data_IF_864552991355
#
_entry.id   IF_864552991355
#
_cell.length_a   1.000
_cell.length_b   1.000
_cell.length_c   1.000
_cell.angle_alpha   90.00
_cell.angle_beta   90.00
_cell.angle_gamma   90.00
#
_symmetry.space_group_name_H-M   'P 1'
#
loop_
_entity.id
_entity.type
_entity.pdbx_description
1 polymer ?
#
# COMPACT_ATOMS: atom_id res chain seq x y z
N UNK A 1 15.61 8.05 -34.76
CA UNK A 1 15.83 7.08 -33.38
C UNK A 1 16.00 8.33 -32.51
N UNK A 2 14.65 8.96 -32.16
CA UNK A 2 14.74 10.33 -30.95
C UNK A 2 14.78 9.65 -29.43
N UNK A 3 15.95 9.99 -28.95
CA UNK A 3 15.64 9.29 -27.58
C UNK A 3 14.67 10.30 -26.58
N UNK A 4 13.80 9.69 -26.04
CA UNK A 4 13.40 10.05 -25.27
C UNK A 4 13.51 10.21 -23.71
N UNK A 5 14.41 11.53 -23.49
CA UNK A 5 14.75 11.24 -22.19
C UNK A 5 13.98 11.46 -21.05
N UNK A 6 14.02 10.11 -20.43
CA UNK A 6 13.63 9.16 -19.37
C UNK A 6 13.92 10.74 -17.78
N UNK A 7 12.55 11.07 -17.54
CA UNK A 7 13.36 11.92 -16.45
C UNK A 7 12.97 10.88 -15.05
N UNK A 8 13.89 10.95 -14.01
CA UNK A 8 13.42 10.81 -12.71
C UNK A 8 12.24 11.21 -12.28
N UNK A 9 11.39 10.68 -11.67
CA UNK A 9 10.43 10.62 -11.05
C UNK A 9 10.44 11.57 -9.87
N UNK A 10 11.44 11.41 -9.44
CA UNK A 10 11.85 12.05 -7.98
C UNK A 10 12.66 13.41 -8.54
N UNK A 11 11.91 14.41 -7.65
CA UNK A 11 12.31 16.06 -7.67
C UNK A 11 13.80 16.10 -7.55
N UNK A 12 14.58 16.71 -8.53
CA UNK A 12 15.82 16.66 -7.69
C UNK A 12 16.53 17.95 -7.08
N UNK A 13 15.85 18.13 -6.22
CA UNK A 13 16.54 19.46 -5.24
C UNK A 13 17.58 19.71 -5.46
N UNK A 14 18.60 20.02 -5.88
CA UNK A 14 20.22 20.56 -5.66
C UNK A 14 19.93 21.75 -5.22
N UNK A 15 19.88 22.51 -4.01
CA UNK A 15 20.52 23.48 -3.43
C UNK A 15 21.62 23.88 -2.93
N UNK A 16 22.99 24.15 -3.77
CA UNK A 16 23.45 24.57 -3.33
C UNK A 16 23.72 26.40 -2.94
N UNK A 17 24.80 26.46 -2.18
CA UNK A 17 25.35 27.22 -1.26
C UNK A 17 24.57 28.96 -0.82
N UNK A 18 25.36 29.20 0.21
CA UNK A 18 24.65 30.17 1.80
C UNK A 18 25.72 31.86 0.93
N UNK A 19 25.47 32.43 1.99
CA UNK A 19 24.81 33.55 2.21
C UNK A 19 25.19 34.93 2.16
N UNK A 20 23.91 36.14 1.98
CA UNK A 20 24.51 37.57 2.53
C UNK A 20 22.91 38.17 2.45
N UNK A 21 22.04 39.16 2.84
CA UNK A 21 22.21 39.95 3.60
C UNK A 21 21.02 40.94 4.06
N UNK A 22 21.25 41.98 4.40
CA UNK A 22 19.70 42.37 5.65
C UNK A 22 18.99 43.93 4.91
N UNK A 23 17.78 43.31 5.29
CA UNK A 23 16.69 44.18 4.65
C UNK A 23 15.44 43.93 5.27
N UNK A 24 14.82 45.26 6.49
CA UNK A 24 14.08 45.12 7.20
C UNK A 24 12.57 45.86 6.42
N UNK A 25 11.67 44.68 6.31
CA UNK A 25 10.28 45.53 5.83
C UNK A 25 9.22 44.44 6.66
N UNK A 26 8.44 44.95 7.17
CA UNK A 26 7.37 44.54 8.16
C UNK A 26 6.10 45.41 6.28
N UNK A 27 5.35 44.11 6.48
CA UNK A 27 3.62 43.95 5.73
C UNK A 27 2.94 42.72 5.37
N UNK A 28 1.83 42.73 6.22
CA UNK A 28 0.72 41.54 5.64
C UNK A 28 0.70 40.31 5.46
N UNK A 29 -0.60 39.79 5.76
CA UNK A 29 -0.47 38.13 5.70
C UNK A 29 -0.50 37.79 4.49
N UNK A 30 0.87 36.61 4.65
CA UNK A 30 1.10 35.53 3.43
C UNK A 30 -0.33 34.80 4.16
N UNK A 31 -1.70 34.61 3.33
CA UNK A 31 -2.33 32.98 2.93
C UNK A 31 -1.16 32.39 1.91
N UNK A 32 -0.04 31.43 2.30
CA UNK A 32 0.45 30.53 1.81
C UNK A 32 -0.37 29.82 0.87
N UNK A 33 -0.23 29.89 -0.52
CA UNK A 33 -1.14 29.31 -1.15
C UNK A 33 -0.53 27.79 -1.40
N UNK A 34 -1.26 26.56 -1.28
CA UNK A 34 -1.40 25.26 -1.67
C UNK A 34 -0.18 25.04 -2.63
N UNK A 35 0.74 23.86 -1.70
CA UNK A 35 1.70 23.43 -2.52
C UNK A 35 1.12 22.59 -3.78
N UNK A 36 1.08 22.67 -4.96
CA UNK A 36 0.65 22.01 -5.81
C UNK A 36 0.48 20.76 -6.27
N UNK A 37 -1.19 20.96 -5.92
CA UNK A 37 -1.65 19.51 -5.75
C UNK A 37 -1.24 18.89 -7.10
N UNK A 38 -0.33 17.40 -7.06
CA UNK A 38 -0.16 16.88 -7.92
C UNK A 38 -1.42 16.18 -9.22
N UNK A 39 -0.73 16.29 -10.47
CA UNK A 39 -1.68 15.83 -11.24
C UNK A 39 -2.46 15.04 -11.56
N UNK A 40 -2.02 13.82 -10.52
CA UNK A 40 -2.36 12.73 -10.22
C UNK A 40 -2.65 12.19 -9.03
N UNK A 41 -3.54 11.30 -8.73
CA UNK A 41 -4.27 10.85 -7.12
C UNK A 41 -2.97 9.55 -6.98
N UNK A 42 -2.17 10.54 -5.91
CA UNK A 42 -1.02 9.42 -5.30
C UNK A 42 -1.35 9.06 -3.36
N UNK A 43 -1.33 7.94 -3.05
CA UNK A 43 -1.64 7.21 -1.84
C UNK A 43 0.25 7.60 -1.40
N UNK A 44 0.36 9.09 -0.64
CA UNK A 44 1.84 9.31 -0.17
C UNK A 44 2.02 10.26 -1.03
N UNK A 45 3.52 10.74 -0.91
CA UNK A 45 4.20 11.73 -1.26
C UNK A 45 5.04 11.46 -2.50
N UNK A 46 5.81 12.91 -3.60
CA UNK A 46 6.35 12.85 -4.53
C UNK A 46 7.54 11.59 -4.15
N UNK A 47 8.23 11.36 -3.07
CA UNK A 47 9.18 10.71 -2.38
C UNK A 47 9.04 9.51 -1.73
N UNK A 48 7.86 8.84 -1.44
CA UNK A 48 7.36 8.09 -0.84
C UNK A 48 5.99 7.88 -1.28
N UNK A 49 5.55 6.54 -1.88
CA UNK A 49 4.16 6.52 -1.99
C UNK A 49 3.77 4.75 -1.60
N UNK A 50 2.69 4.44 -1.91
CA UNK A 50 2.42 2.80 -2.13
C UNK A 50 1.95 2.74 -3.44
N UNK A 51 2.26 1.73 -4.41
CA UNK A 51 2.37 1.05 -5.24
C UNK A 51 1.76 0.16 -5.47
N UNK A 52 1.36 -0.93 -4.72
CA UNK A 52 0.39 -1.92 -5.23
C UNK A 52 0.27 -2.12 -3.42
N UNK A 53 -1.16 -2.84 -3.07
CA UNK A 53 -1.20 -3.47 -1.72
C UNK A 53 -2.51 -4.45 -2.38
N UNK A 54 -2.22 -5.62 -1.65
CA UNK A 54 -3.23 -6.96 -2.14
C UNK A 54 -3.50 -7.66 -0.68
N UNK A 55 -4.49 -8.36 -0.87
CA UNK A 55 -5.03 -9.40 0.12
C UNK A 55 -5.42 -10.09 -0.68
N UNK A 56 -4.89 -11.49 -0.72
CA UNK A 56 -5.61 -12.47 -1.32
C UNK A 56 -5.78 -13.78 -0.43
N UNK A 57 -6.38 -14.76 -0.99
CA UNK A 57 -6.09 -16.11 -0.66
C UNK A 57 -5.46 -17.28 -1.58
N UNK A 58 -5.07 -17.99 -1.19
CA UNK A 58 -4.61 -19.01 -2.39
C UNK A 58 -5.07 -20.44 -1.94
N UNK A 59 -5.75 -21.40 -2.60
CA UNK A 59 -7.21 -22.06 -2.71
C UNK A 59 -6.19 -23.65 -3.20
N UNK A 60 -5.78 -24.52 -2.35
CA UNK A 60 -5.14 -25.53 -3.32
C UNK A 60 -6.32 -26.84 -3.69
N UNK A 61 -6.12 -27.03 -4.74
CA UNK A 61 -7.40 -27.62 -5.56
C UNK A 61 -6.59 -29.03 -6.23
N UNK A 62 -6.75 -29.77 -5.32
CA UNK A 62 -6.86 -31.21 -6.01
C UNK A 62 -7.28 -31.90 -7.18
N UNK A 63 -6.57 -31.61 -8.49
CA UNK A 63 -6.54 -31.86 -9.80
C UNK A 63 -6.74 -33.96 -9.85
N UNK A 64 -7.68 -34.26 -9.46
CA UNK A 64 -7.62 -36.10 -9.66
C UNK A 64 -7.84 -36.76 -11.21
N UNK A 65 -6.78 -36.76 -11.98
CA UNK A 65 -6.30 -37.25 -13.14
C UNK A 65 -7.15 -39.07 -13.06
N UNK A 66 -8.69 -39.14 -13.11
CA UNK A 66 -8.98 -40.17 -13.42
C UNK A 66 -7.98 -41.05 -14.76
N UNK A 67 -7.42 -41.67 -14.92
CA UNK A 67 -7.03 -42.74 -15.46
C UNK A 67 -6.40 -43.93 -14.54
N UNK A 68 -7.41 -44.84 -14.38
CA UNK A 68 -6.68 -46.06 -13.70
C UNK A 68 -5.45 -46.61 -14.19
N UNK A 69 -4.54 -46.30 -14.44
CA UNK A 69 -3.16 -47.65 -14.73
C UNK A 69 -2.41 -48.28 -13.27
N UNK A 70 -3.08 -49.65 -12.95
CA UNK A 70 -3.07 -50.01 -11.96
C UNK A 70 -1.03 -50.32 -12.04
N UNK A 71 -0.14 -50.03 -12.94
CA UNK A 71 1.23 -49.76 -12.82
C UNK A 71 1.94 -48.47 -12.26
N UNK A 72 1.31 -47.33 -11.96
CA UNK A 72 1.96 -46.17 -11.64
C UNK A 72 1.04 -45.79 -10.02
N UNK A 73 1.74 -45.25 -9.24
CA UNK A 73 0.59 -44.58 -8.01
C UNK A 73 0.21 -43.29 -8.43
N UNK A 74 -1.22 -42.82 -8.59
CA UNK A 74 -1.78 -41.88 -8.87
C UNK A 74 -0.86 -40.53 -8.82
N UNK A 75 -0.48 -40.02 -9.57
CA UNK A 75 0.42 -38.23 -9.21
C UNK A 75 -0.90 -37.60 -9.35
N UNK A 76 -1.25 -37.70 -8.18
CA UNK A 76 -2.20 -36.18 -7.75
C UNK A 76 -1.54 -34.89 -8.04
N UNK A 77 -2.21 -34.38 -9.20
CA UNK A 77 -1.90 -33.09 -9.46
C UNK A 77 -3.04 -32.24 -8.35
N UNK A 78 -2.06 -30.68 -8.45
CA UNK A 78 -2.43 -29.75 -7.34
C UNK A 78 -1.99 -28.62 -7.86
N UNK A 79 -3.39 -27.70 -7.83
CA UNK A 79 -3.09 -26.35 -8.42
C UNK A 79 -3.97 -25.59 -7.58
N UNK A 80 -2.84 -24.66 -7.72
CA UNK A 80 -3.07 -23.53 -6.64
C UNK A 80 -3.64 -22.24 -7.48
N UNK A 81 -4.82 -21.89 -6.88
CA UNK A 81 -5.94 -20.68 -7.62
C UNK A 81 -5.42 -19.23 -6.01
N UNK A 82 -5.36 -18.59 -6.86
CA UNK A 82 -5.18 -17.06 -6.41
C UNK A 82 -6.54 -16.73 -6.04
N UNK A 83 -7.55 -16.24 -5.39
CA UNK A 83 -8.33 -15.18 -5.30
C UNK A 83 -8.06 -14.04 -4.52
N UNK A 84 -8.07 -12.67 -5.24
CA UNK A 84 -7.83 -11.57 -4.85
C UNK A 84 -9.19 -10.74 -3.80
N UNK A 85 -8.86 -10.80 -2.48
CA UNK A 85 -10.12 -10.09 -2.07
C UNK A 85 -10.29 -8.56 -1.76
N UNK A 86 -8.63 -8.20 -1.71
CA UNK A 86 -9.11 -6.85 -2.60
C UNK A 86 -7.66 -6.79 -3.21
N UNK A 87 -7.61 -5.45 -4.39
CA UNK A 87 -6.34 -5.11 -4.47
C UNK A 87 -6.45 -3.32 -4.81
N UNK A 88 -4.99 -2.99 -5.11
CA UNK A 88 -4.88 -1.20 -5.29
C UNK A 88 -3.61 -1.41 -6.13
N UNK A 89 -3.61 -1.06 -7.07
CA UNK A 89 -2.55 -0.95 -7.70
C UNK A 89 -2.50 0.76 -8.43
N UNK A 90 -1.02 0.95 -8.27
CA UNK A 90 -1.01 2.81 -8.31
C UNK A 90 -2.05 3.06 -9.71
N UNK A 91 -1.52 1.96 -10.95
CA UNK A 91 -2.22 2.48 -12.15
C UNK A 91 -3.39 2.73 -11.88
N UNK A 92 -4.65 1.84 -11.20
CA UNK A 92 -5.87 1.93 -10.75
C UNK A 92 -6.50 3.63 -10.13
N UNK A 93 -5.46 3.31 -9.35
CA UNK A 93 -5.67 5.47 -8.85
C UNK A 93 -5.70 6.03 -9.97
N UNK A 94 -4.30 6.10 -11.40
CA UNK A 94 -3.96 7.00 -12.06
C UNK A 94 -5.52 7.19 -13.10
N UNK A 95 -5.46 5.68 -13.27
CA UNK A 95 -6.37 5.73 -14.77
C UNK A 95 -7.85 6.07 -14.13
N UNK A 96 -7.92 6.37 -13.24
CA UNK A 96 -9.47 6.39 -12.98
C UNK A 96 -9.50 8.24 -12.92
N UNK A 97 -8.75 9.11 -13.61
CA UNK A 97 -9.29 10.52 -13.88
C UNK A 97 -9.69 11.32 -12.64
N UNK A 98 -9.64 10.61 -11.37
CA UNK A 98 -9.90 10.89 -9.69
C UNK A 98 -9.06 12.22 -9.90
N UNK A 99 -9.94 13.39 -10.21
CA UNK A 99 -9.63 15.06 -9.59
C UNK A 99 -9.61 14.79 -7.80
N UNK A 100 -8.43 15.18 -7.47
CA UNK A 100 -8.10 15.21 -6.42
C UNK A 100 -8.96 14.40 -5.17
N UNK A 101 -8.46 13.53 -4.42
CA UNK A 101 -9.24 12.53 -3.35
C UNK A 101 -10.21 13.28 -2.80
N UNK A 102 -11.58 13.04 -2.51
CA UNK A 102 -12.04 13.61 -1.60
C UNK A 102 -11.43 13.54 -0.29
N UNK A 103 -12.08 14.85 0.73
CA UNK A 103 -11.38 14.92 2.24
C UNK A 103 -12.56 14.79 2.86
N UNK A 104 -12.23 13.94 4.18
CA UNK A 104 -13.23 13.76 4.98
C UNK A 104 -12.62 14.17 6.25
N UNK A 105 -13.27 14.73 7.21
CA UNK A 105 -13.17 15.55 8.66
C UNK A 105 -12.19 13.87 9.51
N UNK A 106 -10.95 14.55 9.95
CA UNK A 106 -10.79 13.08 11.07
C UNK A 106 -11.36 12.93 11.99
N UNK A 107 -11.99 13.50 12.63
CA UNK A 107 -13.11 13.57 13.84
C UNK A 107 -14.07 12.51 13.74
N UNK A 108 -14.26 12.67 12.31
CA UNK A 108 -15.57 11.70 11.70
C UNK A 108 -15.30 10.31 11.90
N UNK A 109 -13.77 9.99 12.18
CA UNK A 109 -13.84 8.58 11.89
C UNK A 109 -12.28 8.27 13.35
N UNK A 110 -12.20 8.95 14.10
CA UNK A 110 -11.40 8.66 15.94
C UNK A 110 -11.93 7.79 16.09
N UNK A 111 -12.95 7.16 16.44
CA UNK A 111 -13.54 6.33 17.14
C UNK A 111 -13.52 4.40 16.72
N UNK A 112 -13.16 4.14 15.33
CA UNK A 112 -12.59 3.55 14.63
C UNK A 112 -11.30 3.28 15.06
N UNK A 113 -10.25 4.05 15.57
CA UNK A 113 -8.69 3.48 15.69
C UNK A 113 -8.43 3.77 17.57
N UNK A 114 -7.53 3.33 17.92
CA UNK A 114 -6.74 2.92 19.01
C UNK A 114 -6.94 4.64 19.37
N UNK A 115 -7.81 4.50 21.21
CA UNK A 115 -7.62 6.14 21.96
C UNK A 115 -6.44 6.85 22.34
N UNK A 116 -4.98 5.52 22.55
CA UNK A 116 -3.85 6.38 23.13
C UNK A 116 -2.78 5.67 21.85
N UNK A 117 -2.09 6.31 21.75
CA UNK A 117 -0.82 6.28 20.76
C UNK A 117 -1.76 5.78 19.25
N UNK A 118 -2.88 6.24 19.00
CA UNK A 118 -3.79 6.36 17.79
C UNK A 118 -3.54 7.63 16.86
N UNK A 119 -4.65 7.17 15.89
CA UNK A 119 -5.05 8.25 14.64
C UNK A 119 -4.86 9.56 15.07
N UNK A 120 -5.63 9.50 16.44
CA UNK A 120 -5.66 11.07 16.79
C UNK A 120 -4.26 12.06 17.15
N UNK A 121 -3.58 11.11 18.01
CA UNK A 121 -1.79 11.28 18.54
C UNK A 121 -1.30 11.52 17.67
N UNK A 122 -1.04 10.64 16.41
CA UNK A 122 -0.70 10.72 14.82
C UNK A 122 -0.96 12.00 14.14
N UNK A 123 -2.08 12.48 13.93
CA UNK A 123 -2.49 13.36 13.43
C UNK A 123 -2.13 14.56 14.48
N UNK A 124 -2.49 14.90 15.61
CA UNK A 124 -2.21 16.07 15.95
C UNK A 124 -0.47 16.62 15.99
N UNK A 125 0.41 15.42 16.08
CA UNK A 125 1.67 15.47 15.64
C UNK A 125 2.58 15.81 14.87
N UNK A 126 1.48 15.67 13.61
CA UNK A 126 1.98 16.33 12.08
C UNK A 126 0.77 16.70 11.03
N UNK A 127 -0.49 17.49 11.59
CA UNK A 127 -1.58 17.55 10.33
C UNK A 127 -1.53 17.76 9.56
N UNK A 128 -0.08 18.14 9.07
CA UNK A 128 0.40 18.54 7.45
C UNK A 128 1.31 17.19 6.61
N UNK A 129 0.91 15.81 7.54
CA UNK A 129 1.33 14.58 7.41
C UNK A 129 0.39 13.35 6.13
N UNK A 130 1.03 12.80 5.50
CA UNK A 130 0.20 12.51 4.41
C UNK A 130 -0.56 11.09 4.79
N UNK A 131 -1.63 11.97 5.70
CA UNK A 131 -2.87 10.98 6.00
C UNK A 131 -4.01 10.49 5.07
N UNK A 132 -4.12 8.99 4.69
CA UNK A 132 -5.12 8.77 3.63
C UNK A 132 -6.54 7.58 4.67
N UNK A 133 -7.30 7.90 3.97
CA UNK A 133 -8.61 6.85 4.12
C UNK A 133 -8.82 5.88 2.94
N UNK A 134 -8.53 4.80 3.04
CA UNK A 134 -9.09 3.83 1.92
C UNK A 134 -10.22 3.26 2.43
N UNK A 135 -11.52 3.25 1.87
CA UNK A 135 -12.54 2.18 1.55
C UNK A 135 -13.05 1.06 0.78
N UNK A 136 -12.53 -0.26 1.31
CA UNK A 136 -12.36 -1.03 0.20
C UNK A 136 -13.97 -2.07 0.34
N UNK A 137 -14.11 -2.36 -0.68
CA UNK A 137 -15.19 -3.47 -1.05
C UNK A 137 -14.36 -4.66 -1.03
N UNK A 138 -14.71 -5.50 -0.17
CA UNK A 138 -13.59 -7.38 -0.44
C UNK A 138 -13.99 -8.11 -1.09
N UNK A 139 -14.00 -8.56 -2.23
CA UNK A 139 -14.39 -9.83 -2.96
C UNK A 139 -14.29 -10.95 -1.96
N UNK A 140 -14.94 -10.91 -0.66
CA UNK A 140 -14.92 -12.38 0.38
C UNK A 140 -15.98 -13.88 -0.32
N UNK A 141 -15.53 -14.63 -1.02
CA UNK A 141 -16.14 -15.85 -1.44
C UNK A 141 -16.98 -16.23 -0.48
N UNK A 142 -18.21 -16.15 -0.29
CA UNK A 142 -19.00 -17.12 0.79
C UNK A 142 -18.69 -18.36 1.08
N UNK A 143 -17.75 -18.72 1.53
CA UNK A 143 -17.22 -20.27 1.81
C UNK A 143 -18.67 -21.54 1.75
N UNK A 144 -17.90 -22.29 0.77
CA UNK A 144 -18.97 -23.53 0.15
C UNK A 144 -18.72 -24.56 1.76
N UNK A 145 -17.55 -24.07 2.78
CA UNK A 145 -17.28 -25.11 4.20
C UNK A 145 -19.00 -25.17 4.97
N UNK A 146 -19.29 -24.46 4.78
CA UNK A 146 -20.34 -24.83 5.47
C UNK A 146 -21.68 -25.95 5.24
N UNK A 147 -21.16 -27.04 3.80
CA UNK A 147 -21.73 -27.54 3.03
C UNK A 147 -21.24 -28.79 2.92
N UNK A 148 -19.83 -28.94 2.79
CA UNK A 148 -19.00 -30.42 2.64
C UNK A 148 -17.85 -30.64 3.70
N UNK A 149 -17.83 -31.44 4.66
CA UNK A 149 -16.97 -31.60 5.72
C UNK A 149 -16.08 -32.77 5.05
N UNK A 150 -16.21 -32.99 3.40
CA UNK A 150 -15.03 -33.93 3.28
C UNK A 150 -14.26 -33.46 2.01
N UNK A 151 -14.14 -31.73 2.08
CA UNK A 151 -13.20 -31.39 1.08
C UNK A 151 -12.88 -29.87 1.94
N UNK A 152 -11.61 -30.75 2.61
CA UNK A 152 -10.94 -29.59 3.50
C UNK A 152 -9.62 -28.88 2.29
N UNK A 153 -10.47 -27.89 1.93
CA UNK A 153 -9.13 -26.71 1.33
C UNK A 153 -8.03 -25.83 1.74
N UNK A 154 -7.37 -26.53 1.73
CA UNK A 154 -6.01 -26.14 2.25
C UNK A 154 -6.39 -24.49 1.73
N UNK A 155 -6.88 -23.77 2.28
CA UNK A 155 -6.99 -21.91 2.17
C UNK A 155 -5.73 -21.28 2.98
N UNK A 156 -4.70 -20.60 2.36
CA UNK A 156 -4.14 -19.65 3.50
C UNK A 156 -4.43 -17.86 2.36
N UNK A 157 -3.97 -17.34 3.22
CA UNK A 157 -4.09 -15.77 3.70
C UNK A 157 -2.62 -14.90 3.32
N UNK A 158 -2.89 -14.06 2.83
CA UNK A 158 -1.54 -13.32 2.10
C UNK A 158 -1.73 -12.03 2.29
N UNK A 159 -0.83 -11.45 2.49
CA UNK A 159 -1.31 -9.67 2.58
C UNK A 159 -0.24 -9.41 1.67
N UNK A 160 0.41 -8.70 0.58
CA UNK A 160 1.73 -8.16 -0.50
C UNK A 160 1.14 -6.87 -0.91
N UNK A 161 2.27 -5.74 -0.33
CA UNK A 161 2.16 -4.48 -0.82
C UNK A 161 3.74 -4.01 -0.84
N UNK A 162 3.46 -2.99 -1.75
CA UNK A 162 5.04 -2.39 -2.49
C UNK A 162 4.99 -1.17 -2.38
N UNK A 163 6.17 -0.18 -1.82
CA UNK A 163 6.09 1.13 -1.73
C UNK A 163 7.35 1.23 -3.01
N UNK A 164 7.18 2.70 -3.32
CA UNK A 164 8.08 3.10 -3.88
C UNK A 164 8.57 4.57 -3.55
N UNK A 165 9.93 4.69 -3.49
CA UNK A 165 10.77 5.30 -2.94
C UNK A 165 11.84 6.53 -3.41
N UNK A 166 11.99 7.58 -3.36
CA UNK A 166 13.25 8.28 -3.95
C UNK A 166 14.26 8.30 -3.20
N UNK A 167 14.68 7.74 -1.85
CA UNK A 167 15.72 7.54 -1.10
C UNK A 167 16.28 6.00 -0.74
N UNK A 168 17.44 5.37 -0.66
CA UNK A 168 17.67 3.91 -0.57
C UNK A 168 17.99 4.19 0.86
N UNK A 169 16.61 4.06 1.87
CA UNK A 169 16.77 3.95 3.23
C UNK A 169 15.91 2.32 3.74
N UNK A 170 16.72 1.85 4.91
CA UNK A 170 15.33 1.14 5.17
C UNK A 170 13.82 1.84 5.92
N UNK A 171 12.77 1.03 5.39
CA UNK A 171 11.05 1.03 5.62
C UNK A 171 11.11 0.32 7.07
N UNK A 172 10.21 0.74 8.23
CA UNK A 172 9.25 0.10 8.35
C UNK A 172 8.20 0.41 8.67
N UNK A 173 6.98 -0.73 8.81
CA UNK A 173 5.90 -0.71 8.41
C UNK A 173 5.17 -0.93 9.66
N UNK A 174 3.88 -0.44 10.62
CA UNK A 174 3.35 -0.80 11.61
C UNK A 174 1.92 -1.15 10.99
N UNK A 175 1.17 -2.40 10.93
CA UNK A 175 -0.23 -2.62 10.71
C UNK A 175 -0.71 -3.00 11.75
N UNK A 176 -2.00 -2.26 12.25
CA UNK A 176 -2.34 -2.46 13.46
C UNK A 176 -3.96 -2.60 13.39
N UNK A 177 -4.43 -3.86 13.61
CA UNK A 177 -5.87 -4.31 13.20
C UNK A 177 -6.57 -4.04 14.64
N UNK A 178 -7.44 -3.34 14.43
CA UNK A 178 -8.17 -2.63 15.21
C UNK A 178 -10.13 -3.17 15.14
N UNK A 179 -10.49 -3.80 16.42
CA UNK A 179 -11.92 -3.62 16.78
C UNK A 179 -12.18 -2.73 18.29
N UNK A 180 -13.52 -2.30 17.17
CA UNK A 180 -14.46 -1.47 18.34
C UNK A 180 -13.10 0.04 18.83
N UNK A 181 -12.54 0.37 18.05
CA UNK A 181 -11.42 1.87 18.27
C UNK A 181 -10.26 0.90 19.20
N UNK A 182 -9.75 -0.26 19.60
CA UNK A 182 -9.17 -0.94 20.42
C UNK A 182 -8.09 -1.56 19.32
N UNK A 183 -6.83 -1.50 19.50
CA UNK A 183 -5.64 -2.47 19.04
C UNK A 183 -5.46 -3.70 19.30
N UNK A 184 -5.58 -4.39 18.53
CA UNK A 184 -6.42 -5.94 18.84
C UNK A 184 -4.46 -7.12 18.58
N UNK A 185 -4.23 -6.77 17.65
CA UNK A 185 -2.75 -7.03 16.63
C UNK A 185 -2.00 -6.45 16.14
N UNK A 186 -0.41 -5.82 16.18
CA UNK A 186 0.35 -5.04 15.49
C UNK A 186 0.94 -5.98 14.76
N UNK A 187 2.11 -6.17 13.49
CA UNK A 187 2.39 -6.44 12.55
C UNK A 187 3.43 -5.24 12.78
N UNK A 188 4.55 -5.85 12.61
CA UNK A 188 5.60 -4.67 12.31
C UNK A 188 6.74 -5.33 10.99
N UNK A 189 6.71 -4.91 10.00
CA UNK A 189 7.53 -5.24 8.99
C UNK A 189 8.66 -4.56 8.25
N UNK A 190 10.06 -5.08 7.91
CA UNK A 190 11.12 -3.92 8.15
C UNK A 190 11.52 -4.54 6.45
N UNK A 191 11.95 -3.58 5.95
CA UNK A 191 12.32 -3.56 4.43
C UNK A 191 13.73 -2.96 4.41
N UNK A 192 14.86 -3.58 4.74
CA UNK A 192 16.17 -2.75 5.21
C UNK A 192 16.92 -2.60 3.64
N UNK A 193 16.08 -3.08 2.93
CA UNK A 193 17.30 -3.17 1.11
C UNK A 193 16.30 -3.14 0.04
N UNK A 194 15.91 -1.84 -0.27
CA UNK A 194 14.85 -1.79 -1.54
C UNK A 194 15.84 -2.17 -2.64
N UNK A 195 14.65 -2.79 -3.51
CA UNK A 195 15.26 -3.27 -4.96
C UNK A 195 15.09 -1.63 -6.03
N UNK A 196 16.50 -1.33 -6.38
CA UNK A 196 16.33 -0.29 -7.55
C UNK A 196 16.20 -0.75 -8.83
N UNK A 197 14.64 0.35 -9.65
CA UNK A 197 14.40 0.30 -11.06
C UNK A 197 15.89 0.61 -12.01
N UNK A 198 15.61 0.77 -13.46
CA UNK A 198 16.22 1.72 -14.13
C UNK A 198 16.33 3.22 -14.45
N UNK A 199 15.11 3.53 -13.36
CA UNK A 199 15.01 5.23 -13.28
C UNK A 199 15.49 6.00 -11.94
N UNK A 200 16.11 4.96 -11.46
CA UNK A 200 16.60 5.64 -10.01
C UNK A 200 15.63 5.61 -8.81
N UNK A 201 14.12 4.65 -9.10
CA UNK A 201 13.61 4.84 -7.78
C UNK A 201 13.83 3.47 -7.16
N UNK A 202 13.81 3.42 -5.96
CA UNK A 202 13.50 2.90 -4.77
C UNK A 202 12.43 1.68 -4.24
N UNK A 203 12.53 0.54 -4.92
CA UNK A 203 10.97 0.10 -4.37
C UNK A 203 11.22 -0.94 -3.42
N UNK A 204 10.64 -1.07 -1.88
CA UNK A 204 10.26 -1.70 -0.83
C UNK A 204 9.14 -2.98 -0.98
N UNK A 205 9.22 -4.38 -1.09
CA UNK A 205 8.35 -5.51 -1.68
C UNK A 205 8.62 -5.90 -0.45
N UNK A 206 6.88 -6.73 0.35
CA UNK A 206 7.00 -7.63 1.30
C UNK A 206 5.80 -8.49 0.33
N UNK A 207 6.11 -9.60 0.19
CA UNK A 207 5.83 -10.41 -0.77
C UNK A 207 5.05 -11.39 0.41
N UNK A 208 3.38 -11.82 -0.37
CA UNK A 208 3.05 -12.97 0.25
C UNK A 208 2.97 -12.97 2.11
N UNK A 209 2.64 -11.76 2.94
CA UNK A 209 2.79 -11.69 4.46
C UNK A 209 1.74 -12.13 4.80
N UNK A 210 2.16 -13.10 5.72
CA UNK A 210 1.21 -14.22 6.50
C UNK A 210 0.60 -13.51 7.94
#
# INVERSE_FOLDING_TARGET
FTHTASRSRCSSNTSSSSPQSSGSTVSQGIILSNPSVPPFAIIGDENFRLYELSAFAEINRTISTAHPSLIYPASEAYSIHQHDLVRLHVNDIQMKSIQAFETISIDQIYDKFPHYDGLKDLFERNPYGPFFLIKFWADVPMSSSMTNPMNIRDESFFTSFTYASCANRPIHISTRLCSFGKNVLEKVDTSEHPQRDQYDQYFHRFDRSS
#
